data_IF_922278865832
#
_entry.id   IF_922278865832
#
_cell.length_a   1.000
_cell.length_b   1.000
_cell.length_c   1.000
_cell.angle_alpha   90.00
_cell.angle_beta   90.00
_cell.angle_gamma   90.00
#
_symmetry.space_group_name_H-M   'P 1'
#
loop_
_entity.id
_entity.type
_entity.pdbx_description
1 polymer ?
#
# COMPACT_ATOMS: atom_id res chain seq x y z
N UNK A 1 18.36 9.40 -9.92
CA UNK A 1 17.13 10.44 -9.64
C UNK A 1 16.03 9.94 -8.96
N UNK A 2 14.91 10.33 -8.62
CA UNK A 2 13.78 9.81 -7.80
C UNK A 2 13.34 9.09 -9.20
N UNK A 3 12.57 7.54 -9.07
CA UNK A 3 12.19 7.16 -10.17
C UNK A 3 10.63 8.21 -10.71
N UNK A 4 10.33 7.72 -11.72
CA UNK A 4 9.14 8.48 -12.20
C UNK A 4 7.65 7.87 -11.77
N UNK A 5 6.90 8.49 -11.21
CA UNK A 5 5.42 8.17 -10.96
C UNK A 5 4.67 7.52 -12.29
N UNK A 6 4.63 6.05 -12.66
CA UNK A 6 3.90 5.67 -13.63
C UNK A 6 2.80 5.32 -13.63
N UNK A 7 1.55 4.41 -12.80
CA UNK A 7 0.51 4.09 -12.21
C UNK A 7 0.89 4.07 -11.06
N UNK A 8 -0.74 3.92 -10.11
CA UNK A 8 -1.01 3.64 -8.93
C UNK A 8 -2.82 2.81 -9.03
N UNK A 9 -2.69 1.48 -8.63
CA UNK A 9 -3.64 0.77 -8.74
C UNK A 9 -4.00 0.34 -7.17
N UNK A 10 -5.72 0.38 -7.41
CA UNK A 10 -5.98 -0.20 -5.98
C UNK A 10 -6.74 -1.60 -6.25
N UNK A 11 -5.80 -2.05 -4.95
CA UNK A 11 -5.74 -4.33 -5.55
C UNK A 11 -6.62 -4.42 -3.87
N UNK A 12 -7.67 -5.96 -4.22
CA UNK A 12 -8.23 -6.44 -3.23
C UNK A 12 -8.96 -5.82 -2.26
N UNK A 13 -9.11 -6.64 -1.21
CA UNK A 13 -10.59 -6.24 -0.47
C UNK A 13 -10.00 -5.20 0.52
N UNK A 14 -8.77 -4.76 1.09
CA UNK A 14 -8.44 -4.08 2.02
C UNK A 14 -7.94 -2.91 1.55
N UNK A 15 -7.91 -2.74 0.11
CA UNK A 15 -7.44 -1.25 -0.41
C UNK A 15 -5.99 -1.43 -0.91
N UNK A 16 -5.09 -2.36 -1.27
CA UNK A 16 -3.67 -2.23 -1.23
C UNK A 16 -3.27 -0.92 -2.01
N UNK A 17 -2.63 -0.07 -2.42
CA UNK A 17 -2.05 0.61 -3.32
C UNK A 17 -0.56 -0.62 -4.21
N UNK A 18 -1.03 -0.46 -5.58
CA UNK A 18 0.39 -1.10 -6.12
C UNK A 18 0.52 -0.25 -7.14
N UNK A 19 1.69 0.69 -6.19
CA UNK A 19 2.63 1.59 -6.93
C UNK A 19 3.76 1.12 -8.36
N UNK A 20 3.65 1.70 -9.42
CA UNK A 20 4.65 1.28 -10.25
C UNK A 20 5.02 2.64 -11.13
N UNK A 21 6.53 2.71 -10.42
CA UNK A 21 7.76 3.38 -10.91
C UNK A 21 8.37 3.34 -12.60
N UNK A 22 9.00 4.07 -12.80
CA UNK A 22 10.00 4.16 -14.01
C UNK A 22 10.99 4.76 -13.57
N UNK A 23 12.32 3.43 -13.34
CA UNK A 23 13.26 4.05 -13.33
C UNK A 23 14.22 4.99 -14.10
N UNK A 24 15.35 5.63 -13.92
CA UNK A 24 16.27 6.42 -14.70
C UNK A 24 16.80 5.61 -15.67
N UNK A 25 16.77 4.30 -15.50
CA UNK A 25 17.44 3.29 -16.68
C UNK A 25 16.56 2.40 -17.76
N UNK A 26 15.09 3.14 -17.01
CA UNK A 26 13.55 2.83 -18.20
C UNK A 26 12.87 1.61 -17.57
N UNK A 27 13.44 1.10 -16.53
CA UNK A 27 13.22 -0.09 -15.61
C UNK A 27 11.92 -0.15 -15.16
N UNK A 28 11.04 -1.12 -14.93
CA UNK A 28 10.34 -0.73 -13.90
C UNK A 28 10.02 -1.39 -12.19
N UNK A 29 10.15 -0.43 -11.09
CA UNK A 29 10.20 -0.56 -9.94
C UNK A 29 8.60 -0.82 -9.76
N UNK A 30 8.32 -1.78 -8.58
CA UNK A 30 6.88 -1.84 -8.35
C UNK A 30 6.91 -1.83 -6.47
N UNK A 31 6.33 -1.42 -6.04
CA UNK A 31 5.86 -1.76 -4.47
C UNK A 31 4.34 -1.63 -4.04
N UNK A 32 4.23 -1.93 -2.93
CA UNK A 32 2.76 -2.77 -2.33
C UNK A 32 2.80 -1.89 -1.22
N UNK A 33 1.57 -1.02 -0.78
CA UNK A 33 1.43 -0.59 0.33
C UNK A 33 -0.01 -0.87 0.81
N UNK A 34 -0.03 -1.11 2.34
CA UNK A 34 -1.05 -1.58 3.02
C UNK A 34 -1.71 -0.58 3.92
N UNK A 35 -2.67 -0.46 4.55
CA UNK A 35 -3.30 0.51 4.98
C UNK A 35 -3.20 1.00 6.80
N UNK A 36 -1.91 -0.17 6.65
CA UNK A 36 -1.49 -0.39 7.68
C UNK A 36 -0.14 0.13 8.35
N UNK A 37 0.49 0.85 7.32
CA UNK A 37 1.97 0.96 6.95
C UNK A 37 1.78 2.87 7.09
N UNK A 38 2.75 3.31 7.53
CA UNK A 38 2.97 5.14 8.07
C UNK A 38 3.60 5.32 6.75
N UNK A 39 3.23 6.34 5.91
CA UNK A 39 3.77 6.68 4.67
C UNK A 39 5.10 8.18 5.19
N UNK A 40 5.67 7.88 4.11
CA UNK A 40 6.91 8.99 4.28
C UNK A 40 6.52 10.52 4.31
N UNK A 41 7.19 11.41 4.96
CA UNK A 41 7.09 12.92 4.95
C UNK A 41 6.80 13.38 3.23
N UNK A 42 8.06 12.44 2.29
CA UNK A 42 8.52 12.63 1.08
C UNK A 42 7.80 11.88 0.19
N UNK A 43 7.42 11.31 0.04
CA UNK A 43 6.27 10.36 -0.06
C UNK A 43 5.75 11.23 -1.27
N UNK A 44 5.03 10.37 -2.64
CA UNK A 44 4.59 11.57 -3.48
C UNK A 44 2.95 11.75 -3.19
N UNK A 45 2.38 12.61 -3.04
CA UNK A 45 1.45 13.91 -3.00
C UNK A 45 -0.15 12.30 -3.24
N UNK A 46 0.22 12.35 -4.98
CA UNK A 46 -1.00 11.13 -5.45
C UNK A 46 -0.97 9.99 -4.87
N UNK A 47 0.20 9.11 -4.03
CA UNK A 47 0.18 8.31 -3.56
C UNK A 47 -0.66 8.54 -2.21
N UNK A 48 -0.05 9.75 -1.88
CA UNK A 48 -1.07 9.95 -0.01
C UNK A 48 -1.92 10.72 -0.16
N UNK A 49 -2.41 11.42 -1.36
CA UNK A 49 -4.35 11.79 -1.58
C UNK A 49 -4.98 9.98 -2.01
N UNK A 50 -4.00 9.16 -2.84
CA UNK A 50 -5.27 7.94 -2.88
C UNK A 50 -5.07 7.09 -1.57
N UNK A 51 -3.51 7.62 -1.09
CA UNK A 51 -3.78 6.44 0.26
C UNK A 51 -5.20 6.94 1.12
N UNK A 52 -5.37 8.07 1.59
CA UNK A 52 -6.25 8.99 2.00
C UNK A 52 -8.11 8.47 1.70
N UNK A 53 -7.88 8.92 0.77
CA UNK A 53 -9.10 8.40 -0.41
C UNK A 53 -9.53 6.99 -0.13
N UNK A 54 -8.67 6.43 0.21
CA UNK A 54 -9.54 4.51 -0.05
C UNK A 54 -9.02 3.61 1.39
N UNK A 55 -8.50 4.46 1.96
CA UNK A 55 -7.89 3.44 3.51
C UNK A 55 -8.93 4.22 4.62
N UNK A 56 -9.99 4.13 4.54
CA UNK A 56 -10.99 4.35 5.61
C UNK A 56 -10.79 3.91 6.73
N UNK A 57 -11.08 3.93 7.49
CA UNK A 57 -11.36 3.49 9.25
C UNK A 57 -11.78 2.01 8.89
N UNK A 58 -13.04 1.45 8.11
CA UNK A 58 -13.22 0.48 8.08
C UNK A 58 -12.37 -0.37 7.42
N UNK A 59 -11.69 0.05 6.62
CA UNK A 59 -10.93 -0.84 5.67
C UNK A 59 -9.57 -1.19 6.50
N UNK A 60 -8.80 -0.06 7.57
CA UNK A 60 -8.16 -0.27 7.85
C UNK A 60 -8.42 -1.21 9.68
N UNK A 61 -9.90 -1.50 10.02
CA UNK A 61 -10.00 -1.84 11.02
C UNK A 61 -10.06 -3.47 10.52
N UNK A 62 -10.98 -3.55 9.13
CA UNK A 62 -11.08 -5.00 8.16
C UNK A 62 -9.66 -5.52 8.20
N UNK A 63 -8.56 -4.76 7.99
CA UNK A 63 -7.33 -5.27 7.42
C UNK A 63 -6.50 -5.90 9.21
N UNK A 64 -6.79 -5.20 9.93
CA UNK A 64 -6.18 -5.47 11.35
C UNK A 64 -6.45 -6.64 11.36
N UNK A 65 -8.09 -6.84 11.73
CA UNK A 65 -9.12 -8.40 12.34
C UNK A 65 -8.71 -9.07 11.28
N UNK A 66 -8.04 -8.94 10.20
CA UNK A 66 -8.02 -9.86 9.27
C UNK A 66 -6.10 -10.34 9.33
N UNK A 67 -5.45 -9.39 9.79
CA UNK A 67 -3.94 -10.03 10.36
C UNK A 67 -3.89 -10.44 11.90
N UNK A 68 -4.51 -10.16 13.00
CA UNK A 68 -5.28 -10.80 13.60
C UNK A 68 -5.67 -12.10 13.85
N UNK A 69 -6.68 -12.44 12.60
CA UNK A 69 -6.91 -13.85 12.40
C UNK A 69 -6.02 -15.05 12.02
N UNK A 70 -5.33 -14.28 11.11
CA UNK A 70 -3.86 -14.56 10.07
C UNK A 70 -2.48 -15.04 11.55
N UNK A 71 -2.28 -14.10 12.20
CA UNK A 71 -1.50 -14.11 13.39
C UNK A 71 -2.07 -15.44 14.00
N UNK A 72 -3.16 -15.49 14.56
CA UNK A 72 -3.31 -16.81 15.84
C UNK A 72 -3.07 -18.10 14.99
N UNK A 73 -3.65 -18.51 13.49
CA UNK A 73 -3.58 -19.40 12.68
C UNK A 73 -2.61 -19.48 12.44
N UNK A 74 -1.31 -19.00 12.74
CA UNK A 74 -0.21 -19.58 12.01
C UNK A 74 0.85 -19.73 13.53
N UNK A 75 0.53 -19.01 14.80
CA UNK A 75 1.16 -19.46 16.08
C UNK A 75 0.22 -20.39 16.95
N UNK A 76 -0.62 -21.18 16.13
CA UNK A 76 -0.99 -22.50 16.80
C UNK A 76 -0.11 -24.03 16.29
N UNK A 77 0.76 -23.80 16.22
CA UNK A 77 1.95 -25.11 15.87
C UNK A 77 2.57 -24.95 17.56
#
# INVERSE_FOLDING_TARGET
MANTLNEITVSGDYKHLRIREITDSGDYHRRVLTCDMTLADDERQEVKDKAEAEWTDEVKSAWATFKAEQEAKYNTE
#
